data_IF_259702160293
#
_entry.id   IF_259702160293
#
_cell.length_a   1.000
_cell.length_b   1.000
_cell.length_c   1.000
_cell.angle_alpha   90.00
_cell.angle_beta   90.00
_cell.angle_gamma   90.00
#
_symmetry.space_group_name_H-M   'P 1'
#
loop_
_entity.id
_entity.type
_entity.pdbx_description
1 polymer ?
#
# COMPACT_ATOMS: atom_id res chain seq x y z
N UNK A 1 -2.06 52.38 -28.17
CA UNK A 1 -2.72 51.56 -26.92
C UNK A 1 -1.41 51.08 -26.02
N UNK A 2 -2.23 51.11 -24.60
CA UNK A 2 -1.11 51.65 -23.31
C UNK A 2 -1.32 49.80 -22.68
N UNK A 3 0.43 50.08 -22.38
CA UNK A 3 0.85 48.60 -21.55
C UNK A 3 0.29 48.44 -19.99
N UNK A 4 -0.37 48.88 -19.94
CA UNK A 4 -1.73 48.80 -18.55
C UNK A 4 -2.74 47.76 -19.15
N UNK A 5 -3.03 47.01 -20.05
CA UNK A 5 -3.40 45.92 -20.34
C UNK A 5 -2.73 44.69 -20.21
N UNK A 6 -1.78 44.58 -20.93
CA UNK A 6 -0.84 43.21 -20.58
C UNK A 6 -0.54 42.51 -19.37
N UNK A 7 -0.66 43.63 -17.81
CA UNK A 7 0.54 43.19 -16.70
C UNK A 7 -1.40 42.42 -16.07
N UNK A 8 -2.15 42.80 -16.57
CA UNK A 8 -3.58 41.87 -15.65
C UNK A 8 -3.68 40.57 -16.56
N UNK A 9 -3.10 40.22 -17.42
CA UNK A 9 -3.43 38.80 -18.10
C UNK A 9 -2.00 38.47 -17.29
N UNK A 10 -1.33 38.40 -17.09
CA UNK A 10 0.22 37.66 -16.50
C UNK A 10 -0.63 37.40 -14.75
N UNK A 11 -1.11 38.33 -14.17
CA UNK A 11 -1.68 37.69 -12.87
C UNK A 11 -2.54 36.87 -12.90
N UNK A 12 -3.51 36.62 -13.86
CA UNK A 12 -5.16 35.97 -13.97
C UNK A 12 -4.36 34.70 -14.30
N UNK A 13 -3.19 33.94 -14.66
CA UNK A 13 -2.80 32.97 -15.72
C UNK A 13 -1.75 32.70 -13.79
N UNK A 14 -0.98 33.49 -13.59
CA UNK A 14 -0.34 32.61 -12.26
C UNK A 14 -1.34 31.82 -11.02
N UNK A 15 -2.62 32.56 -11.45
CA UNK A 15 -3.22 32.11 -9.93
C UNK A 15 -3.81 30.85 -10.36
N UNK A 16 -3.97 30.05 -11.84
CA UNK A 16 -4.25 28.80 -11.81
C UNK A 16 -3.27 27.90 -11.73
N UNK A 17 -2.20 27.81 -11.00
CA UNK A 17 -1.30 26.90 -10.79
C UNK A 17 -0.71 26.61 -9.63
N UNK A 18 -1.93 26.74 -8.69
CA UNK A 18 -1.84 25.83 -7.52
C UNK A 18 -2.07 24.50 -7.85
N UNK A 19 -1.15 23.52 -7.78
CA UNK A 19 -1.34 22.31 -7.89
C UNK A 19 -1.73 21.56 -6.50
N UNK A 20 -2.55 21.89 -6.36
CA UNK A 20 -3.26 20.37 -5.31
C UNK A 20 -2.35 18.91 -5.27
N UNK A 21 -1.47 19.14 -4.25
CA UNK A 21 -0.27 18.05 -3.85
C UNK A 21 -1.45 16.98 -3.48
N UNK A 22 -1.85 16.61 -4.46
CA UNK A 22 -2.70 15.11 -4.42
C UNK A 22 -1.88 13.71 -3.86
N UNK A 23 -2.08 13.21 -2.90
CA UNK A 23 -1.65 11.61 -2.76
C UNK A 23 -1.87 10.98 -3.84
N UNK A 24 -0.68 10.09 -4.10
CA UNK A 24 -0.89 9.61 -5.38
C UNK A 24 -1.38 8.22 -5.01
N UNK A 25 -2.41 7.70 -5.13
CA UNK A 25 -3.14 5.99 -4.39
C UNK A 25 -3.35 5.24 -5.75
N UNK A 26 -2.69 3.71 -5.56
CA UNK A 26 -3.15 3.01 -6.78
C UNK A 26 -3.65 1.58 -5.66
N UNK A 27 -4.99 1.10 -6.31
CA UNK A 27 -6.10 0.60 -5.58
C UNK A 27 -5.83 -0.70 -6.62
N UNK A 28 -5.65 -1.95 -5.97
CA UNK A 28 -5.48 -3.28 -6.30
C UNK A 28 -6.14 -4.44 -5.91
N UNK A 29 -6.26 -6.10 -6.60
CA UNK A 29 -6.76 -7.28 -5.90
C UNK A 29 -5.46 -7.96 -5.20
N UNK A 30 -5.69 -8.60 -4.43
CA UNK A 30 -4.63 -9.68 -3.67
C UNK A 30 -4.80 -10.53 -2.34
N UNK A 31 -4.98 -11.24 -2.17
CA UNK A 31 -4.29 -12.28 -3.36
C UNK A 31 -5.23 -12.25 -4.82
N UNK A 32 -4.60 -12.58 -6.71
CA UNK A 32 -5.75 -13.26 -7.12
C UNK A 32 -4.95 -14.38 -7.43
N UNK A 33 -5.85 -15.30 -8.85
CA UNK A 33 -5.24 -16.30 -9.43
C UNK A 33 -4.38 -16.52 -9.75
N UNK A 34 -3.41 -15.21 -10.35
CA UNK A 34 -2.28 -14.96 -11.29
C UNK A 34 -0.87 -14.92 -9.92
N UNK A 35 -1.78 -15.05 -8.45
CA UNK A 35 -0.40 -15.02 -7.28
C UNK A 35 0.54 -16.28 -6.65
N UNK A 36 1.51 -16.20 -6.85
CA UNK A 36 2.72 -17.14 -6.84
C UNK A 36 2.08 -17.44 -5.05
N UNK A 37 1.88 -18.48 -4.56
CA UNK A 37 1.50 -19.19 -3.57
C UNK A 37 2.32 -20.17 -3.30
N UNK A 38 3.19 -20.34 -2.02
CA UNK A 38 3.84 -21.40 -1.26
C UNK A 38 3.00 -21.95 -0.20
N UNK A 39 2.37 -22.60 -0.47
CA UNK A 39 1.69 -23.28 1.09
C UNK A 39 1.69 -25.20 1.05
N UNK A 40 0.94 -25.72 2.11
CA UNK A 40 1.11 -27.12 2.21
C UNK A 40 0.29 -28.27 1.12
N UNK A 41 -0.97 -27.62 0.52
CA UNK A 41 -1.68 -27.78 -0.40
C UNK A 41 -2.20 -27.00 -1.45
N UNK A 42 -1.49 -26.51 -2.42
CA UNK A 42 -2.02 -25.52 -3.53
C UNK A 42 -3.57 -25.38 -3.63
N UNK A 43 -4.03 -24.17 -3.66
CA UNK A 43 -5.50 -24.20 -3.83
C UNK A 43 -6.28 -25.43 -3.49
N UNK A 44 -7.54 -24.76 -2.41
CA UNK A 44 -8.17 -25.72 -2.35
C UNK A 44 -9.31 -25.56 -2.88
N UNK A 45 -9.71 -24.42 -3.47
CA UNK A 45 -10.97 -23.71 -4.57
C UNK A 45 -10.96 -22.72 -5.34
N UNK A 46 -11.51 -22.59 -6.14
CA UNK A 46 -11.79 -21.41 -6.84
C UNK A 46 -11.61 -20.14 -6.42
N UNK A 47 -11.55 -19.83 -5.02
CA UNK A 47 -11.88 -18.69 -4.17
C UNK A 47 -10.82 -18.63 -3.10
N UNK A 48 -10.33 -19.97 -2.98
CA UNK A 48 -9.32 -20.42 -1.62
C UNK A 48 -7.82 -20.28 -2.33
N UNK A 49 -6.89 -20.31 -1.62
CA UNK A 49 -5.62 -20.44 -1.65
C UNK A 49 -5.36 -21.15 -0.01
N UNK A 50 -4.47 -22.09 -0.58
CA UNK A 50 -3.35 -23.10 0.01
C UNK A 50 -3.52 -23.01 1.90
N UNK A 51 -3.00 -23.80 2.73
CA UNK A 51 -2.84 -23.72 4.05
C UNK A 51 -1.44 -23.37 4.44
N UNK A 52 -1.73 -22.54 5.27
CA UNK A 52 -0.45 -21.72 5.94
C UNK A 52 -0.06 -21.72 7.35
N UNK A 53 0.61 -22.12 7.60
CA UNK A 53 1.12 -22.46 9.31
C UNK A 53 3.04 -22.46 9.07
N UNK A 54 3.62 -22.48 8.06
CA UNK A 54 5.40 -22.88 8.69
C UNK A 54 5.59 -22.18 7.61
N UNK A 55 6.78 -21.28 8.09
CA UNK A 55 7.85 -20.24 8.02
C UNK A 55 9.06 -21.27 7.13
N UNK A 56 8.95 -22.62 8.37
CA UNK A 56 10.17 -23.50 7.47
C UNK A 56 9.98 -24.35 6.53
N UNK A 57 8.77 -23.99 6.00
CA UNK A 57 8.09 -24.66 4.45
C UNK A 57 8.26 -23.40 3.19
N UNK A 58 8.74 -22.37 4.03
CA UNK A 58 8.49 -20.74 3.25
C UNK A 58 7.09 -20.45 2.72
N UNK A 59 6.07 -21.20 3.27
CA UNK A 59 4.69 -20.45 3.14
C UNK A 59 4.71 -19.03 3.40
N UNK A 60 4.03 -18.77 1.90
CA UNK A 60 3.48 -17.36 1.21
C UNK A 60 3.43 -17.49 0.59
N UNK A 61 2.61 -15.53 0.11
CA UNK A 61 1.74 -15.28 -0.99
C UNK A 61 2.16 -14.33 -1.81
N UNK A 62 2.64 -14.01 -2.65
CA UNK A 62 3.40 -13.24 -3.08
C UNK A 62 2.52 -12.77 -5.05
N UNK A 63 2.32 -11.43 -5.12
CA UNK A 63 2.11 -10.49 -6.58
C UNK A 63 3.11 -9.61 -6.89
N UNK A 64 2.75 -9.53 -8.38
CA UNK A 64 3.03 -8.30 -8.81
C UNK A 64 2.59 -7.57 -9.38
N UNK A 65 2.40 -6.08 -9.55
CA UNK A 65 1.55 -5.39 -9.81
C UNK A 65 2.80 -4.50 -11.02
N UNK A 66 2.22 -3.84 -12.32
CA UNK A 66 3.04 -3.44 -13.42
C UNK A 66 2.21 -2.07 -13.26
N UNK A 67 3.00 -0.89 -13.58
CA UNK A 67 2.44 0.80 -13.94
C UNK A 67 1.32 0.98 -12.86
N UNK A 68 1.63 1.22 -11.32
CA UNK A 68 1.09 1.35 -10.04
C UNK A 68 1.00 3.18 -10.14
N UNK A 69 1.73 3.30 -10.99
CA UNK A 69 2.32 5.20 -10.75
C UNK A 69 2.50 5.34 -8.97
N UNK A 70 2.56 4.85 -8.28
CA UNK A 70 2.62 5.17 -7.09
C UNK A 70 4.45 5.09 -6.53
N UNK A 71 4.93 5.98 -6.43
CA UNK A 71 6.14 6.09 -6.04
C UNK A 71 6.39 6.46 -4.56
N UNK A 72 7.52 6.09 -4.04
CA UNK A 72 7.73 6.10 -2.33
C UNK A 72 6.60 5.99 -1.30
N UNK A 73 6.31 4.65 -2.05
CA UNK A 73 4.69 3.87 -0.82
C UNK A 73 4.82 4.23 0.33
N UNK A 74 4.29 5.00 1.42
CA UNK A 74 4.18 4.94 2.70
C UNK A 74 3.12 4.42 3.63
N UNK A 75 1.75 4.00 3.13
CA UNK A 75 0.96 3.02 3.35
C UNK A 75 0.37 2.26 2.76
N UNK A 76 -0.22 1.01 3.30
CA UNK A 76 -0.85 0.41 2.73
C UNK A 76 -2.20 -0.58 3.56
N UNK A 77 -2.93 -0.35 3.06
CA UNK A 77 -4.22 -0.91 3.25
C UNK A 77 -5.00 -2.46 2.64
N UNK A 78 -5.36 -3.30 3.53
CA UNK A 78 -5.86 -4.60 2.83
C UNK A 78 -6.60 -5.43 3.50
N UNK A 79 -7.67 -5.72 2.74
CA UNK A 79 -8.23 -6.45 2.93
C UNK A 79 -8.38 -7.61 3.00
N UNK A 80 -8.36 -8.71 3.75
CA UNK A 80 -7.67 -10.64 3.54
C UNK A 80 -8.80 -11.17 4.14
N UNK A 81 -9.16 -12.27 3.56
CA UNK A 81 -10.16 -12.91 3.63
C UNK A 81 -9.65 -14.38 4.48
N UNK A 82 -9.77 -14.18 5.87
CA UNK A 82 -9.58 -16.02 6.33
C UNK A 82 -10.48 -16.69 5.70
N UNK A 83 -10.76 -17.66 4.93
CA UNK A 83 -11.51 -18.66 4.48
C UNK A 83 -11.92 -19.86 5.52
N UNK A 84 -10.49 -20.33 6.38
CA UNK A 84 -10.41 -21.20 7.56
C UNK A 84 -9.52 -20.74 8.30
N UNK A 85 -9.86 -20.76 9.34
CA UNK A 85 -9.18 -20.74 10.96
C UNK A 85 -9.32 -22.19 11.29
N UNK A 86 -8.72 -23.33 11.26
CA UNK A 86 -8.67 -24.31 12.20
C UNK A 86 -7.47 -24.28 13.18
N UNK A 87 -6.83 -23.62 13.46
CA UNK A 87 -5.95 -23.48 14.50
C UNK A 87 -6.73 -23.75 16.03
N UNK A 88 -5.68 -24.43 16.55
CA UNK A 88 -5.78 -24.76 18.22
C UNK A 88 -5.10 -24.47 18.38
N UNK A 89 -5.43 -25.17 20.11
CA UNK A 89 -4.17 -24.91 21.53
C UNK A 89 -3.11 -23.73 21.85
N UNK A 90 -3.94 -22.77 21.55
CA UNK A 90 -3.41 -21.28 21.71
C UNK A 90 -2.24 -20.73 20.68
N UNK A 91 -2.32 -21.52 19.08
CA UNK A 91 -1.59 -21.52 18.04
C UNK A 91 -1.87 -20.06 17.51
N UNK A 92 -0.80 -19.66 16.36
CA UNK A 92 -1.25 -18.33 15.55
C UNK A 92 -0.55 -18.42 14.75
N UNK A 93 -0.93 -17.74 13.17
CA UNK A 93 -0.34 -17.84 12.14
C UNK A 93 0.22 -16.60 11.92
N UNK A 94 1.89 -16.11 12.29
CA UNK A 94 2.04 -14.50 12.00
C UNK A 94 2.60 -14.28 10.82
N UNK A 95 2.61 -13.52 10.11
CA UNK A 95 2.90 -12.61 8.83
C UNK A 95 3.90 -11.21 8.63
N UNK A 96 5.04 -11.49 7.85
CA UNK A 96 5.72 -10.24 7.55
C UNK A 96 4.42 -9.92 6.17
N UNK A 97 4.58 -8.42 6.25
CA UNK A 97 3.88 -8.35 5.46
C UNK A 97 5.37 -7.11 4.07
N UNK A 98 5.28 -7.61 3.19
CA UNK A 98 6.26 -6.99 2.24
C UNK A 98 5.77 -6.16 1.18
N UNK A 99 6.17 -4.37 0.67
CA UNK A 99 5.76 -4.16 -0.11
C UNK A 99 7.35 -4.01 -1.12
N UNK A 100 7.58 -4.15 -1.94
CA UNK A 100 8.62 -4.66 -3.13
C UNK A 100 10.01 -5.31 -2.34
N UNK A 101 9.43 -6.48 -1.64
CA UNK A 101 10.74 -6.96 -1.16
C UNK A 101 10.85 -6.36 0.29
N UNK A 102 10.13 -4.76 0.86
CA UNK A 102 10.69 -4.26 1.83
C UNK A 102 9.61 -4.66 3.28
N UNK A 103 9.44 -5.21 4.31
CA UNK A 103 9.14 -5.60 5.24
C UNK A 103 8.35 -4.27 5.97
N UNK A 104 7.24 -3.95 5.69
CA UNK A 104 7.03 -2.59 5.91
C UNK A 104 5.36 -2.84 7.37
N UNK A 105 5.77 -4.30 7.79
CA UNK A 105 4.27 -4.52 9.28
C UNK A 105 3.91 -5.88 9.09
N UNK A 106 3.23 -6.45 10.14
CA UNK A 106 2.82 -8.06 10.59
C UNK A 106 1.18 -7.98 10.25
N UNK A 107 1.06 -8.98 10.34
CA UNK A 107 0.02 -9.78 10.63
C UNK A 107 -0.22 -10.74 10.83
N UNK A 108 -1.41 -10.72 12.02
CA UNK A 108 -1.26 -12.10 12.73
C UNK A 108 -2.86 -12.72 13.12
N UNK A 109 -2.86 -13.99 12.48
CA UNK A 109 -4.14 -14.87 12.92
C UNK A 109 -4.55 -15.54 13.81
N UNK A 110 -4.92 -15.66 14.89
CA UNK A 110 -4.63 -16.64 16.20
C UNK A 110 -5.96 -17.55 16.51
N UNK A 111 -6.01 -18.29 16.97
CA UNK A 111 -7.01 -19.50 17.12
C UNK A 111 -7.98 -18.97 17.47
N UNK A 112 -8.07 -17.74 17.81
CA UNK A 112 -9.68 -16.96 18.44
C UNK A 112 -10.24 -16.20 17.54
N UNK A 113 -9.58 -16.22 16.31
CA UNK A 113 -9.49 -14.80 15.45
C UNK A 113 -11.14 -15.92 14.77
N UNK A 114 -12.36 -14.99 14.08
CA UNK A 114 -13.30 -15.31 13.36
C UNK A 114 -12.85 -15.71 11.77
N UNK A 115 -13.47 -16.01 10.84
CA UNK A 115 -13.21 -16.06 9.78
C UNK A 115 -13.96 -15.03 9.19
N UNK A 116 -13.12 -14.72 7.72
CA UNK A 116 -14.27 -13.36 6.95
C UNK A 116 -13.16 -12.61 6.63
N UNK A 117 -13.27 -11.26 6.42
CA UNK A 117 -12.81 -10.10 6.05
C UNK A 117 -11.85 -9.58 7.29
N UNK A 118 -10.86 -9.31 7.66
CA UNK A 118 -10.05 -8.54 8.34
C UNK A 118 -9.15 -7.61 7.47
N UNK A 119 -9.46 -6.12 7.77
CA UNK A 119 -9.16 -5.52 7.42
C UNK A 119 -7.54 -4.87 8.04
N UNK A 120 -6.65 -4.55 7.47
CA UNK A 120 -5.27 -3.99 7.59
C UNK A 120 -4.32 -2.95 7.15
N UNK A 121 -4.10 -1.90 8.30
CA UNK A 121 -3.81 -0.56 7.52
C UNK A 121 -2.50 -0.34 8.27
N UNK A 122 -1.49 -0.11 7.45
CA UNK A 122 -0.16 0.31 8.08
C UNK A 122 0.39 1.23 7.46
N UNK A 123 1.53 1.92 8.15
CA UNK A 123 2.05 3.10 7.64
C UNK A 123 3.13 3.35 8.07
N UNK A 124 4.31 3.73 7.70
CA UNK A 124 6.03 3.39 6.99
C UNK A 124 6.60 3.95 6.82
N UNK A 125 8.04 4.13 6.79
CA UNK A 125 8.96 5.03 6.01
C UNK A 125 8.73 4.86 4.69
N UNK A 126 8.83 5.50 3.83
CA UNK A 126 9.01 5.28 2.22
C UNK A 126 9.27 4.03 1.68
N UNK A 127 8.91 3.42 0.67
CA UNK A 127 9.66 2.41 0.42
C UNK A 127 9.77 2.75 -1.29
N UNK A 128 11.47 2.37 -1.17
CA UNK A 128 12.14 3.05 -2.62
C UNK A 128 11.17 2.36 -4.30
N UNK A 129 11.29 3.32 -4.89
CA UNK A 129 11.10 3.09 -6.34
C UNK A 129 9.53 3.02 -6.37
N UNK A 130 8.50 2.59 -7.76
CA UNK A 130 7.08 2.31 -7.91
C UNK A 130 6.85 1.08 -7.15
N UNK A 131 5.21 0.92 -6.44
CA UNK A 131 4.94 0.05 -6.13
C UNK A 131 4.73 -0.88 -7.11
N UNK A 132 5.25 -2.25 -6.58
CA UNK A 132 5.50 -3.34 -8.18
C UNK A 132 5.16 -4.16 -7.33
N UNK A 133 5.49 -4.89 -6.33
CA UNK A 133 4.79 -6.01 -5.67
C UNK A 133 4.36 -6.25 -4.16
N UNK A 134 3.52 -6.80 -3.77
CA UNK A 134 3.32 -7.34 -2.43
C UNK A 134 3.13 -8.53 -1.94
N UNK A 135 3.49 -8.94 -0.94
CA UNK A 135 4.22 -10.16 -0.47
C UNK A 135 3.86 -10.34 1.17
N UNK A 136 2.58 -11.88 1.20
CA UNK A 136 2.79 -12.19 3.02
C UNK A 136 3.61 -13.53 2.92
N UNK A 137 4.49 -13.33 3.94
CA UNK A 137 5.66 -14.61 4.04
C UNK A 137 5.27 -14.59 5.86
N UNK A 138 4.58 -16.14 5.95
CA UNK A 138 4.79 -16.50 7.28
C UNK A 138 6.07 -16.86 8.03
N UNK A 139 5.78 -16.11 8.91
CA UNK A 139 6.97 -15.51 10.10
C UNK A 139 7.33 -16.78 11.13
N UNK A 140 6.21 -17.63 11.29
CA UNK A 140 6.38 -18.58 12.57
C UNK A 140 6.30 -19.86 12.20
N UNK A 141 6.58 -20.65 13.12
CA UNK A 141 5.75 -22.60 12.71
C UNK A 141 4.77 -22.80 13.61
N UNK A 142 3.79 -22.77 13.57
CA UNK A 142 2.68 -23.42 14.52
C UNK A 142 2.86 -25.00 14.28
N UNK A 143 2.71 -25.61 15.88
CA UNK A 143 3.44 -26.95 16.49
C UNK A 143 2.54 -27.68 15.23
N UNK A 144 2.97 -29.17 15.08
CA UNK A 144 2.38 -30.12 14.57
C UNK A 144 1.26 -30.36 15.41
N UNK A 145 -0.12 -30.71 14.27
CA UNK A 145 -1.31 -30.93 15.08
C UNK A 145 -2.42 -29.70 15.81
N UNK A 146 -1.67 -28.49 15.50
CA UNK A 146 -2.20 -27.28 16.35
C UNK A 146 -3.11 -26.54 14.82
N UNK A 147 -3.43 -26.98 13.94
CA UNK A 147 -3.84 -26.61 12.58
C UNK A 147 -3.15 -25.78 11.74
N UNK A 148 -4.30 -24.70 11.35
CA UNK A 148 -3.49 -23.53 10.26
C UNK A 148 -4.44 -22.87 9.63
N UNK A 149 -4.30 -21.61 8.78
CA UNK A 149 -5.72 -20.72 8.13
C UNK A 149 -5.61 -20.98 6.69
N UNK A 150 -6.51 -20.93 6.29
CA UNK A 150 -6.23 -20.35 4.82
C UNK A 150 -7.19 -19.33 4.08
N UNK A 151 -6.60 -18.44 3.14
CA UNK A 151 -6.81 -17.23 2.59
C UNK A 151 -8.12 -17.33 1.27
N UNK A 152 -8.84 -16.12 1.12
CA UNK A 152 -9.58 -16.05 0.28
C UNK A 152 -8.69 -15.19 -0.72
N UNK A 153 -9.20 -15.42 -2.23
CA UNK A 153 -8.94 -14.77 -3.30
C UNK A 153 -9.52 -13.53 -3.35
N UNK A 154 -9.38 -12.72 -4.22
CA UNK A 154 -10.02 -11.36 -5.21
C UNK A 154 -10.02 -10.40 -4.22
N UNK A 155 -9.52 -10.02 -2.78
CA UNK A 155 -9.61 -9.09 -1.56
C UNK A 155 -8.91 -7.81 -2.46
N UNK A 156 -9.72 -6.66 -1.64
CA UNK A 156 -8.98 -5.21 -1.66
C UNK A 156 -8.02 -4.45 -1.13
N UNK A 157 -6.93 -4.30 -1.81
CA UNK A 157 -6.00 -3.30 -1.64
C UNK A 157 -5.75 -2.03 -2.10
N UNK A 158 -4.64 -1.34 -1.36
CA UNK A 158 -4.42 0.28 -1.86
C UNK A 158 -3.30 0.52 -1.57
N UNK A 159 -2.46 1.06 -2.30
CA UNK A 159 -1.19 1.97 -1.34
C UNK A 159 -1.08 3.67 -1.79
N UNK A 160 -0.61 3.94 -1.01
CA UNK A 160 -0.25 5.23 -1.25
C UNK A 160 0.85 6.13 -0.85
N UNK A 161 1.35 6.83 -1.68
CA UNK A 161 2.19 8.03 -1.47
C UNK A 161 2.36 9.50 -0.90
N UNK A 162 2.87 9.93 0.29
CA UNK A 162 2.61 10.99 0.97
C UNK A 162 3.42 11.56 -0.23
N UNK A 163 3.18 13.01 -0.81
CA UNK A 163 3.82 14.05 -1.44
C UNK A 163 5.12 14.50 -1.07
N UNK A 164 5.90 14.27 -1.68
CA UNK A 164 7.57 14.81 -0.83
C UNK A 164 7.45 16.12 -0.95
N UNK A 165 8.55 16.17 0.42
CA UNK A 165 8.85 17.65 1.16
C UNK A 165 9.04 18.70 -0.42
N UNK A 166 9.67 17.89 -1.62
CA UNK A 166 9.94 19.12 -2.21
C UNK A 166 8.73 19.79 -3.03
N UNK A 167 7.91 18.96 -3.09
CA UNK A 167 6.35 19.19 -3.70
C UNK A 167 6.18 20.53 -2.33
N UNK A 168 6.12 20.80 -1.75
CA UNK A 168 5.69 21.77 -0.22
C UNK A 168 6.78 23.16 -0.71
N UNK A 169 7.93 22.65 -0.85
CA UNK A 169 9.57 23.01 -1.15
C UNK A 169 9.04 24.58 -2.57
N UNK A 170 8.47 23.72 -3.37
CA UNK A 170 8.16 24.42 -5.07
C UNK A 170 7.22 25.00 -4.86
N UNK A 171 6.23 25.10 -3.92
CA UNK A 171 4.84 25.61 -3.43
C UNK A 171 5.50 26.51 -3.13
N UNK A 172 5.94 26.62 -1.93
CA UNK A 172 6.57 27.38 -0.83
C UNK A 172 7.13 28.37 -1.62
N UNK A 173 8.45 28.42 -2.36
CA UNK A 173 9.26 28.95 -3.68
C UNK A 173 8.43 29.06 -4.61
N UNK A 174 6.94 28.78 -5.39
CA UNK A 174 6.52 29.51 -5.91
C UNK A 174 5.37 31.16 -5.27
N UNK A 175 4.90 30.64 -4.13
CA UNK A 175 4.54 31.49 -3.08
C UNK A 175 5.47 32.95 -2.91
N UNK A 176 6.99 32.45 -2.55
CA UNK A 176 7.88 33.03 -2.66
C UNK A 176 8.09 34.44 -3.88
N UNK A 177 8.13 33.71 -4.48
CA UNK A 177 8.81 34.58 -5.59
C UNK A 177 6.85 35.16 -6.08
N UNK A 178 5.58 35.01 -5.69
CA UNK A 178 4.44 35.89 -5.91
C UNK A 178 4.35 36.64 -4.98
N UNK A 179 5.02 36.84 -4.08
CA UNK A 179 5.01 37.49 -2.52
C UNK A 179 6.12 38.66 -3.01
N UNK A 180 7.64 38.25 -4.01
CA UNK A 180 8.09 39.95 -4.73
C UNK A 180 7.83 40.23 -5.34
N UNK A 181 6.99 39.76 -6.28
CA UNK A 181 6.39 40.09 -7.57
C UNK A 181 5.94 41.40 -7.23
N UNK A 182 4.73 40.72 -6.26
CA UNK A 182 3.81 41.84 -5.16
C UNK A 182 4.01 42.88 -4.77
N UNK A 183 5.31 42.66 -4.05
CA UNK A 183 5.88 43.67 -3.12
C UNK A 183 6.51 44.52 -4.25
N UNK A 184 6.97 44.28 -5.68
CA UNK A 184 7.45 45.47 -6.56
C UNK A 184 6.16 46.09 -7.34
N UNK A 185 4.89 45.70 -7.12
CA UNK A 185 4.03 46.81 -7.97
C UNK A 185 3.43 47.66 -6.80
N UNK A 186 4.02 48.01 -5.57
CA UNK A 186 3.51 48.76 -4.87
C UNK A 186 4.47 50.03 -4.42
N UNK A 187 5.93 49.59 -4.90
CA UNK A 187 6.51 50.73 -4.56
C UNK A 187 6.62 51.26 -6.07
#
# INVERSE_FOLDING_TARGET
>A
MKAKNFLRSVVLISAALAASAQASTYSFSFPTSSSTVVSSTGSLSPTEIGYFWSVSRGDSVSQSYVGSGVFGTTSLELDLNVTQNVLNSGASVQWDVLVNGQDVGDWNVNQGSGTGMNHLSLTFGAVAGEFNSLALVVKNNVPGGQGSIALGLDTRGSVAAVPEPETYGMLLGGLAVLGLAARRKRA
#
